data_IF_379096275965
#
_entry.id   IF_379096275965
#
_cell.length_a   1.000
_cell.length_b   1.000
_cell.length_c   1.000
_cell.angle_alpha   90.00
_cell.angle_beta   90.00
_cell.angle_gamma   90.00
#
_symmetry.space_group_name_H-M   'P 1'
#
loop_
_entity.id
_entity.type
_entity.pdbx_description
1 polymer ?
#
# COMPACT_ATOMS: atom_id res chain seq x y z
N UNK A 1 51.89 1.69 -1.16
CA UNK A 1 50.99 2.39 -1.81
C UNK A 1 49.17 1.83 -1.00
N UNK A 2 48.97 2.40 0.19
CA UNK A 2 47.76 1.47 0.84
C UNK A 2 47.05 2.67 0.29
N UNK A 3 45.73 2.20 -0.04
CA UNK A 3 44.20 2.79 -0.69
C UNK A 3 43.84 2.14 0.58
N UNK A 4 43.62 3.54 1.82
CA UNK A 4 42.78 3.95 2.56
C UNK A 4 41.16 3.61 1.95
N UNK A 5 40.74 2.37 2.17
CA UNK A 5 39.00 2.13 1.83
C UNK A 5 38.57 3.68 2.97
N UNK A 6 37.68 4.42 2.50
CA UNK A 6 37.08 5.61 3.10
C UNK A 6 36.19 4.61 4.17
N UNK A 7 36.20 4.57 5.35
CA UNK A 7 35.41 4.25 6.58
C UNK A 7 34.49 5.34 6.15
N UNK A 8 32.93 4.95 6.25
CA UNK A 8 31.99 5.81 5.95
C UNK A 8 31.63 6.50 7.63
N UNK A 9 32.22 7.53 7.47
CA UNK A 9 31.71 7.70 9.05
C UNK A 9 30.45 7.75 9.50
N UNK A 10 30.25 7.88 10.59
CA UNK A 10 28.55 8.04 10.94
C UNK A 10 28.83 9.74 10.80
N UNK A 11 27.50 9.89 10.13
CA UNK A 11 26.62 11.41 10.07
C UNK A 11 25.95 11.27 11.31
N UNK A 12 26.05 12.49 12.53
CA UNK A 12 25.10 11.82 13.37
C UNK A 12 23.87 13.02 13.33
N UNK A 13 24.03 13.98 12.55
CA UNK A 13 23.01 14.34 12.23
C UNK A 13 21.95 13.72 11.18
N UNK A 14 22.51 12.71 10.32
CA UNK A 14 21.49 11.55 9.41
C UNK A 14 20.89 10.58 10.74
N UNK A 15 21.78 10.59 11.52
CA UNK A 15 21.26 9.40 13.11
C UNK A 15 20.28 10.19 13.87
N UNK A 16 20.20 11.07 13.56
CA UNK A 16 19.28 12.16 14.40
C UNK A 16 18.00 11.85 13.83
N UNK A 17 18.31 12.07 12.65
CA UNK A 17 16.93 12.00 11.73
C UNK A 17 16.27 10.84 11.64
N UNK A 18 17.11 9.37 11.56
CA UNK A 18 16.59 8.27 11.36
C UNK A 18 15.97 7.78 12.33
N UNK A 19 16.52 8.48 14.05
CA UNK A 19 16.27 7.79 15.30
C UNK A 19 14.43 9.07 15.41
N UNK A 20 14.52 10.01 14.81
CA UNK A 20 13.35 10.78 15.05
C UNK A 20 12.07 10.06 13.86
N UNK A 21 12.38 9.74 12.74
CA UNK A 21 11.89 9.15 11.87
C UNK A 21 10.90 7.76 12.79
N UNK A 22 11.94 7.18 13.18
CA UNK A 22 12.02 5.74 13.73
C UNK A 22 10.83 5.87 15.08
N UNK A 23 11.01 7.00 16.11
CA UNK A 23 10.21 6.95 16.67
C UNK A 23 8.68 7.71 16.54
N UNK A 24 8.65 8.58 15.22
CA UNK A 24 7.45 8.62 14.44
C UNK A 24 6.63 7.56 14.05
N UNK A 25 7.67 6.61 13.20
CA UNK A 25 6.71 5.78 12.74
C UNK A 25 6.24 4.59 14.30
N UNK A 26 7.22 4.21 15.47
CA UNK A 26 6.30 3.45 16.21
C UNK A 26 5.23 4.10 16.97
N UNK A 27 5.23 5.55 17.07
CA UNK A 27 3.95 6.08 17.89
C UNK A 27 2.77 6.35 16.90
N UNK A 28 3.24 6.43 15.22
CA UNK A 28 1.58 5.82 14.42
C UNK A 28 1.95 4.30 14.59
N UNK A 29 2.03 3.15 15.48
CA UNK A 29 2.07 1.76 15.04
C UNK A 29 2.42 1.44 14.06
N UNK A 30 3.01 1.80 13.05
CA UNK A 30 4.00 1.24 12.04
C UNK A 30 4.81 0.08 12.35
N UNK A 31 4.70 -1.23 11.74
CA UNK A 31 5.23 -2.73 12.53
C UNK A 31 6.42 -2.99 11.30
N UNK A 32 5.62 -2.46 10.24
CA UNK A 32 6.79 -2.22 9.00
C UNK A 32 6.81 -1.21 7.99
N UNK A 33 7.94 -1.29 7.56
CA UNK A 33 8.24 0.17 6.24
C UNK A 33 9.16 -0.59 5.19
N UNK A 34 9.28 -0.76 3.69
CA UNK A 34 9.60 -1.22 3.15
C UNK A 34 9.74 -0.27 2.06
N UNK A 35 10.84 -0.08 1.56
CA UNK A 35 11.79 0.96 0.53
C UNK A 35 12.09 -0.18 -0.85
N UNK A 36 11.61 -0.26 -1.92
CA UNK A 36 11.91 -0.56 -2.91
C UNK A 36 11.34 -1.25 -3.97
N UNK A 37 11.86 -2.30 -4.83
CA UNK A 37 11.44 -3.12 -5.69
C UNK A 37 10.83 -4.25 -5.14
N UNK A 38 8.68 -4.39 -5.62
CA UNK A 38 8.11 -5.25 -5.17
C UNK A 38 8.48 -6.35 -6.41
N UNK A 39 9.04 -7.43 -5.92
CA UNK A 39 8.58 -8.89 -6.32
C UNK A 39 8.26 -9.98 -5.36
N UNK A 40 8.08 -10.81 -6.41
CA UNK A 40 7.07 -11.89 -6.12
C UNK A 40 7.22 -12.19 -4.53
N UNK A 41 8.63 -12.89 -4.20
CA UNK A 41 9.02 -12.99 -3.22
C UNK A 41 9.13 -12.13 -2.09
N UNK A 42 9.37 -10.85 -2.48
CA UNK A 42 8.94 -9.38 -1.26
C UNK A 42 7.02 -9.68 -1.25
N UNK A 43 6.15 -9.99 -1.77
CA UNK A 43 4.84 -9.84 -1.64
C UNK A 43 4.70 -11.10 -0.59
N UNK A 44 5.45 -12.43 -0.72
CA UNK A 44 5.12 -13.26 -0.41
C UNK A 44 5.81 -13.06 1.41
N UNK A 45 6.81 -13.01 1.33
CA UNK A 45 7.60 -12.05 2.69
C UNK A 45 6.75 -11.51 3.71
N UNK A 46 6.13 -10.91 3.18
CA UNK A 46 5.41 -9.54 3.90
C UNK A 46 3.77 -10.29 4.17
N UNK A 47 3.12 -11.19 3.37
CA UNK A 47 2.13 -11.78 3.60
C UNK A 47 1.95 -12.83 4.82
N UNK A 48 3.52 -13.20 4.79
CA UNK A 48 3.74 -14.74 5.85
C UNK A 48 3.94 -13.97 7.44
N UNK A 49 4.68 -12.78 7.10
CA UNK A 49 4.63 -11.91 8.09
C UNK A 49 3.51 -11.38 9.19
N UNK A 50 2.79 -10.60 8.16
CA UNK A 50 1.56 -9.81 8.77
C UNK A 50 0.54 -11.49 9.10
N UNK A 51 0.60 -12.33 8.15
CA UNK A 51 -0.07 -13.51 9.01
C UNK A 51 0.57 -13.99 10.65
N UNK A 52 1.81 -14.07 10.51
CA UNK A 52 2.48 -14.73 12.23
C UNK A 52 1.97 -13.53 12.87
N UNK A 53 2.22 -12.13 12.70
CA UNK A 53 2.16 -11.34 13.24
C UNK A 53 0.40 -11.15 14.00
N UNK A 54 -0.26 -11.19 13.10
CA UNK A 54 -1.91 -11.73 13.48
C UNK A 54 -2.63 -13.05 14.26
N UNK A 55 -1.48 -13.95 13.90
CA UNK A 55 -1.66 -15.13 14.90
C UNK A 55 -1.08 -14.73 16.58
N UNK A 56 -0.36 -13.97 16.62
CA UNK A 56 0.12 -13.90 17.97
C UNK A 56 -0.56 -12.72 18.38
N UNK A 57 -1.35 -12.08 17.54
CA UNK A 57 -2.27 -10.93 18.47
C UNK A 57 -3.76 -11.66 18.82
N UNK A 58 -3.53 -13.18 18.22
CA UNK A 58 -5.29 -13.47 18.47
C UNK A 58 -6.05 -12.75 17.57
N UNK A 59 -5.96 -12.43 16.43
CA UNK A 59 -7.24 -11.83 15.77
C UNK A 59 -7.94 -12.73 15.41
N UNK A 60 -9.50 -12.36 15.08
CA UNK A 60 -11.01 -12.78 14.68
C UNK A 60 -10.21 -13.71 13.30
N UNK A 61 -10.57 -14.64 13.11
CA UNK A 61 -10.12 -14.56 11.98
C UNK A 61 -11.25 -14.21 10.52
N UNK A 62 -12.11 -13.45 10.36
CA UNK A 62 -12.55 -12.81 9.64
C UNK A 62 -11.92 -11.48 9.47
N UNK A 63 -10.99 -11.11 10.59
CA UNK A 63 -10.25 -9.48 10.64
C UNK A 63 -8.83 -10.27 9.82
N UNK A 64 -8.57 -11.53 10.11
CA UNK A 64 -7.49 -11.98 9.42
C UNK A 64 -7.40 -12.70 8.14
N UNK A 65 -8.34 -12.73 7.73
CA UNK A 65 -8.87 -12.80 5.91
C UNK A 65 -8.72 -11.49 5.04
N UNK A 66 -9.67 -10.49 5.76
CA UNK A 66 -9.90 -9.33 5.10
C UNK A 66 -8.24 -8.12 5.28
N UNK A 67 -7.76 -8.66 6.42
CA UNK A 67 -5.76 -7.77 6.38
C UNK A 67 -4.92 -8.55 5.11
N UNK A 68 -5.12 -10.13 4.99
CA UNK A 68 -4.51 -11.05 4.20
C UNK A 68 -4.66 -10.47 2.87
N UNK A 69 -6.38 -10.50 2.71
CA UNK A 69 -6.55 -10.03 1.20
C UNK A 69 -6.51 -8.54 0.50
N UNK A 70 -6.48 -7.74 1.56
CA UNK A 70 -6.32 -6.36 1.01
C UNK A 70 -4.83 -6.16 1.10
N UNK A 71 -3.74 -6.48 1.81
CA UNK A 71 -2.63 -6.76 1.57
C UNK A 71 -2.44 -7.58 0.54
N UNK A 72 -2.59 -8.61 -0.30
CA UNK A 72 -2.23 -9.15 -1.07
C UNK A 72 -2.67 -8.14 -2.18
N UNK A 73 -3.67 -7.82 -2.61
CA UNK A 73 -4.21 -7.12 -3.35
C UNK A 73 -3.56 -5.26 -3.89
N UNK A 74 -2.80 -4.66 -2.70
CA UNK A 74 -2.18 -3.52 -2.80
C UNK A 74 -0.64 -4.21 -2.92
N UNK A 75 -0.31 -4.72 -2.64
CA UNK A 75 0.88 -5.55 -2.55
C UNK A 75 1.76 -6.05 -4.39
N UNK A 76 -0.02 -6.47 -4.84
CA UNK A 76 0.22 -6.79 -6.47
C UNK A 76 0.06 -5.76 -7.36
N UNK A 77 -0.65 -4.82 -6.71
CA UNK A 77 -0.83 -2.97 -7.78
C UNK A 77 0.74 -2.67 -7.45
N UNK A 78 1.50 -2.62 -6.42
CA UNK A 78 2.44 -2.07 -6.38
C UNK A 78 3.36 -3.25 -7.32
N UNK A 79 3.80 -4.43 -7.27
CA UNK A 79 4.46 -5.04 -8.13
C UNK A 79 4.21 -4.60 -9.41
N UNK A 80 2.96 -4.49 -10.21
CA UNK A 80 2.63 -4.41 -11.76
C UNK A 80 2.94 -3.15 -11.75
N UNK A 81 2.59 -2.10 -11.17
CA UNK A 81 3.28 -0.38 -11.23
C UNK A 81 4.57 -0.19 -11.54
N UNK A 82 5.69 -1.07 -10.37
CA UNK A 82 6.89 -1.13 -10.15
C UNK A 82 7.78 -1.36 -11.25
N UNK A 83 7.16 -1.64 -12.55
CA UNK A 83 8.31 -1.96 -13.84
C UNK A 83 8.15 -0.86 -14.54
N UNK A 84 7.04 0.12 -14.18
CA UNK A 84 7.09 1.38 -16.07
C UNK A 84 8.40 2.51 -15.62
N UNK A 85 8.61 2.91 -14.36
CA UNK A 85 9.72 3.39 -13.97
C UNK A 85 11.15 3.33 -14.29
N UNK A 86 11.42 2.14 -14.49
CA UNK A 86 13.12 1.73 -14.76
C UNK A 86 13.76 2.56 -15.69
N UNK A 87 14.33 3.36 -14.96
CA UNK A 87 15.36 4.20 -15.19
C UNK A 87 16.38 4.49 -14.04
N UNK A 88 17.91 3.99 -14.76
CA UNK A 88 18.92 3.46 -13.32
C UNK A 88 19.52 4.39 -12.60
N UNK A 89 18.38 5.26 -11.99
CA UNK A 89 18.59 6.25 -10.68
C UNK A 89 17.48 5.88 -9.97
N UNK A 90 16.30 5.63 -10.15
CA UNK A 90 15.11 5.53 -9.41
C UNK A 90 15.13 4.69 -8.13
N UNK A 91 16.07 5.03 -7.16
CA UNK A 91 16.05 4.77 -5.35
C UNK A 91 14.88 4.60 -5.03
N UNK A 92 13.51 5.07 -5.43
CA UNK A 92 12.59 4.73 -4.69
C UNK A 92 11.43 4.34 -5.85
N UNK A 93 11.36 2.91 -5.94
CA UNK A 93 10.37 1.80 -6.83
C UNK A 93 9.04 1.99 -5.66
N UNK A 94 8.71 2.57 -4.74
CA UNK A 94 7.64 2.40 -4.28
C UNK A 94 8.10 2.26 -2.79
N UNK A 95 7.39 2.89 -1.36
CA UNK A 95 7.02 3.14 0.05
C UNK A 95 6.17 2.01 0.03
N UNK A 96 6.03 1.37 0.92
CA UNK A 96 5.51 -0.06 1.44
C UNK A 96 5.13 0.00 2.97
N UNK A 97 4.18 0.45 3.95
CA UNK A 97 3.82 0.49 5.50
C UNK A 97 3.32 -0.13 5.47
N UNK A 98 3.11 -1.06 6.75
CA UNK A 98 1.52 -1.48 7.50
C UNK A 98 1.82 -1.59 9.15
N UNK A 99 1.09 -1.06 9.43
CA UNK A 99 1.07 -0.94 10.77
C UNK A 99 -0.46 -1.53 11.78
N UNK A 100 -0.55 -0.95 13.29
CA UNK A 100 -1.89 -1.17 13.80
C UNK A 100 -1.75 0.01 14.70
N UNK A 101 -2.91 0.29 15.08
CA UNK A 101 -2.92 1.59 16.04
C UNK A 101 -4.83 1.51 16.30
N UNK A 102 -4.74 2.03 17.48
CA UNK A 102 -5.94 2.03 18.48
C UNK A 102 -7.19 0.80 17.70
N UNK A 103 -6.77 -0.17 17.15
CA UNK A 103 -7.39 -1.64 17.01
C UNK A 103 -7.79 -1.56 15.89
N UNK A 104 -6.60 -0.78 14.65
CA UNK A 104 -7.25 -0.14 13.22
C UNK A 104 -6.19 -0.89 12.45
N UNK A 105 -5.97 -1.93 11.83
CA UNK A 105 -4.92 -2.06 10.70
C UNK A 105 -4.62 -0.64 9.53
N UNK A 106 -3.91 -0.79 9.15
CA UNK A 106 -3.40 0.24 8.30
C UNK A 106 -2.42 0.12 7.24
N UNK A 107 -2.59 0.16 5.91
CA UNK A 107 -1.68 -0.32 4.82
C UNK A 107 -1.59 1.11 4.25
N UNK A 108 -0.39 1.73 3.76
CA UNK A 108 -0.18 2.84 2.88
C UNK A 108 1.11 1.83 2.09
N UNK A 109 0.91 2.24 0.87
CA UNK A 109 1.73 2.55 -0.22
C UNK A 109 1.77 3.88 -1.23
N UNK A 110 3.36 4.30 -1.29
CA UNK A 110 3.17 4.97 -1.79
C UNK A 110 4.61 4.65 -3.00
N UNK A 111 3.68 5.24 -4.85
CA UNK A 111 5.02 4.96 -5.78
C UNK A 111 4.51 6.05 -6.94
N UNK A 112 5.77 6.11 -7.90
CA UNK A 112 5.35 7.09 -9.03
C UNK A 112 4.11 6.98 -9.92
N UNK A 113 3.81 8.42 -10.63
CA UNK A 113 2.67 8.17 -11.15
C UNK A 113 2.83 8.89 -12.71
N UNK A 114 2.13 8.76 -13.27
CA UNK A 114 2.06 10.04 -14.61
C UNK A 114 0.47 10.58 -14.89
N UNK A 115 0.82 12.22 -14.94
CA UNK A 115 0.03 12.95 -14.94
C UNK A 115 -1.82 11.97 -15.79
N UNK A 116 -1.34 11.48 -16.81
CA UNK A 116 -2.56 10.85 -17.28
C UNK A 116 -3.06 9.59 -16.06
N UNK A 117 -2.26 8.71 -15.40
CA UNK A 117 -2.67 7.69 -14.81
C UNK A 117 -3.26 8.55 -13.58
N UNK A 118 -2.87 9.80 -12.73
CA UNK A 118 -3.44 10.14 -11.72
C UNK A 118 -4.80 10.48 -12.04
N UNK A 119 -5.51 11.00 -13.12
CA UNK A 119 -6.60 11.28 -13.93
C UNK A 119 -7.46 9.81 -13.87
N UNK A 120 -7.32 8.82 -14.18
CA UNK A 120 -8.04 7.33 -14.01
C UNK A 120 -7.79 6.89 -12.84
N UNK A 121 -6.67 7.57 -11.86
CA UNK A 121 -6.85 6.97 -10.69
C UNK A 121 -7.26 7.79 -9.51
N UNK A 122 -8.16 9.01 -9.94
CA UNK A 122 -8.72 10.08 -8.65
C UNK A 122 -10.25 9.23 -9.62
N UNK A 123 -10.95 9.15 -10.68
CA UNK A 123 -11.59 8.75 -11.35
C UNK A 123 -12.28 7.60 -11.03
N UNK A 124 -11.42 6.22 -10.67
CA UNK A 124 -11.47 5.45 -10.40
C UNK A 124 -11.80 5.27 -8.57
N UNK A 125 -10.95 6.25 -8.04
CA UNK A 125 -11.02 6.11 -6.73
C UNK A 125 -12.25 7.07 -5.49
N UNK A 126 -12.66 7.74 -6.66
CA UNK A 126 -14.12 8.73 -6.32
C UNK A 126 -15.04 7.66 -6.82
N UNK A 127 -15.40 7.06 -7.30
CA UNK A 127 -16.12 6.04 -8.31
C UNK A 127 -16.47 5.24 -7.10
N UNK A 128 -15.14 4.39 -6.76
CA UNK A 128 -15.12 3.52 -5.73
C UNK A 128 -15.91 4.44 -4.44
N UNK A 129 -15.35 4.76 -3.70
CA UNK A 129 -15.30 5.96 -2.45
C UNK A 129 -16.92 6.37 -1.99
N UNK A 130 -17.75 7.09 -3.23
CA UNK A 130 -18.99 7.48 -3.19
C UNK A 130 -20.02 5.76 -3.63
N UNK A 131 -19.83 4.74 -3.74
CA UNK A 131 -20.45 3.62 -3.98
C UNK A 131 -20.56 3.10 -2.68
N UNK A 132 -22.10 2.31 -2.36
CA UNK A 132 -22.66 1.80 -1.67
C UNK A 132 -22.14 0.36 -1.36
N UNK A 133 -22.53 -0.42 -0.72
CA UNK A 133 -21.73 -1.63 -0.60
C UNK A 133 -22.71 -2.72 -1.61
N UNK A 134 -23.68 -2.34 -2.14
CA UNK A 134 -24.67 -2.94 -2.76
C UNK A 134 -23.70 -2.70 -3.78
N UNK A 135 -23.64 -1.42 -4.50
CA UNK A 135 -23.22 -1.00 -5.84
C UNK A 135 -21.44 -1.69 -6.00
N UNK A 136 -20.80 -1.51 -4.88
CA UNK A 136 -19.47 -1.94 -5.12
C UNK A 136 -19.39 -3.68 -5.56
N UNK A 137 -20.25 -4.21 -4.86
CA UNK A 137 -20.84 -5.75 -4.87
C UNK A 137 -21.42 -5.84 -6.23
N UNK A 138 -22.04 -5.15 -6.62
CA UNK A 138 -22.26 -5.06 -8.76
C UNK A 138 -21.65 -4.94 -9.09
N UNK A 139 -20.54 -3.44 -9.12
CA UNK A 139 -19.26 -3.46 -9.98
C UNK A 139 -18.47 -4.43 -10.01
N UNK A 140 -18.21 -5.33 -8.86
CA UNK A 140 -17.14 -6.37 -8.53
C UNK A 140 -17.38 -7.45 -9.68
N UNK A 141 -19.22 -7.94 -9.87
CA UNK A 141 -19.42 -8.89 -10.52
C UNK A 141 -19.29 -8.81 -11.52
N UNK A 142 -19.86 -7.59 -12.44
CA UNK A 142 -19.96 -7.08 -13.45
C UNK A 142 -18.29 -7.12 -14.19
N UNK A 143 -17.19 -6.65 -13.86
CA UNK A 143 -15.79 -6.40 -13.88
C UNK A 143 -15.39 -8.30 -14.09
N UNK A 144 -15.58 -8.59 -13.33
CA UNK A 144 -15.47 -10.28 -13.15
C UNK A 144 -15.81 -10.74 -14.39
N UNK A 145 -17.03 -10.47 -14.88
CA UNK A 145 -17.89 -11.10 -16.44
C UNK A 145 -17.39 -10.31 -17.35
N UNK A 146 -17.28 -9.03 -17.27
CA UNK A 146 -16.50 -8.25 -18.66
C UNK A 146 -15.37 -8.60 -18.20
N UNK A 147 -14.02 -9.16 -17.88
CA UNK A 147 -12.74 -9.14 -17.98
C UNK A 147 -12.37 -8.54 -18.23
N UNK A 148 -12.65 -7.09 -18.50
CA UNK A 148 -11.86 -5.31 -18.77
C UNK A 148 -11.10 -5.27 -17.65
N UNK A 149 -9.92 -5.28 -17.51
CA UNK A 149 -8.82 -4.76 -17.03
C UNK A 149 -9.02 -3.39 -18.31
N UNK A 150 -9.68 -2.87 -17.85
CA UNK A 150 -10.31 -1.78 -18.47
C UNK A 150 -8.83 -0.48 -19.21
N UNK A 151 -8.50 -0.59 -20.50
CA UNK A 151 -7.86 0.29 -21.26
C UNK A 151 -8.15 1.72 -21.47
N UNK A 152 -9.40 1.31 -20.57
CA UNK A 152 -10.58 2.88 -20.54
C UNK A 152 -11.33 3.30 -18.92
N UNK A 153 -10.52 3.22 -17.86
CA UNK A 153 -10.61 4.22 -16.79
C UNK A 153 -11.70 3.57 -15.84
N UNK A 154 -12.07 2.33 -16.02
CA UNK A 154 -12.68 1.61 -15.16
C UNK A 154 -11.26 1.05 -13.68
N UNK A 155 -12.08 1.69 -12.41
CA UNK A 155 -11.52 1.19 -11.41
C UNK A 155 -11.20 -0.25 -11.42
N UNK A 156 -9.92 -0.59 -11.01
CA UNK A 156 -8.57 -1.97 -11.06
C UNK A 156 -9.94 -2.76 -10.24
N UNK A 157 -9.55 -4.10 -10.16
CA UNK A 157 -10.76 -5.19 -9.57
C UNK A 157 -10.40 -4.92 -8.30
N UNK A 158 -8.98 -5.15 -8.20
CA UNK A 158 -8.15 -4.93 -6.54
C UNK A 158 -8.97 -3.88 -5.75
N UNK A 159 -8.88 -2.35 -6.49
CA UNK A 159 -9.64 -1.53 -6.07
C UNK A 159 -10.92 -1.42 -5.04
N UNK A 160 -11.42 -2.08 -6.24
CA UNK A 160 -13.19 -2.24 -5.37
C UNK A 160 -13.09 -3.82 -4.88
N UNK A 161 -13.02 -4.52 -4.68
CA UNK A 161 -12.38 -5.70 -3.72
C UNK A 161 -11.97 -5.54 -2.59
N UNK A 162 -10.76 -4.06 -2.45
CA UNK A 162 -10.18 -3.65 -1.14
C UNK A 162 -11.80 -2.70 -0.54
N UNK A 163 -12.32 -2.03 -1.20
CA UNK A 163 -13.21 -1.31 -0.62
C UNK A 163 -14.41 -1.99 -0.29
N UNK A 164 -14.64 -2.65 -0.35
CA UNK A 164 -16.00 -4.16 -0.81
C UNK A 164 -15.67 -4.61 0.59
N UNK A 165 -14.21 -5.08 1.53
CA UNK A 165 -13.90 -5.54 2.30
C UNK A 165 -13.54 -4.75 3.37
N UNK A 166 -13.80 -3.61 3.19
CA UNK A 166 -13.33 -2.15 4.32
C UNK A 166 -14.32 -1.79 4.88
N UNK A 167 -14.48 -1.17 5.79
CA UNK A 167 -15.27 -0.36 6.29
C UNK A 167 -15.15 0.98 5.87
N UNK A 168 -13.92 1.65 5.76
CA UNK A 168 -13.74 3.19 5.27
C UNK A 168 -13.48 3.44 3.94
N UNK A 169 -13.35 4.39 3.93
CA UNK A 169 -12.88 4.93 2.53
C UNK A 169 -11.72 4.69 1.93
N UNK A 170 -10.92 4.41 0.97
CA UNK A 170 -9.82 4.36 0.27
C UNK A 170 -8.98 5.96 0.64
N UNK A 171 -8.51 6.42 0.99
CA UNK A 171 -8.17 7.49 1.34
C UNK A 171 -6.61 7.40 0.44
N UNK A 172 -6.43 8.39 -0.25
CA UNK A 172 -5.77 8.79 -1.50
C UNK A 172 -5.36 10.42 -1.39
N UNK A 173 -3.82 10.88 -2.05
CA UNK A 173 -3.05 11.77 -2.51
C UNK A 173 -1.92 11.81 -3.20
N UNK A 174 -1.95 13.16 -4.17
CA UNK A 174 -1.28 13.01 -5.00
C UNK A 174 -0.15 14.38 -4.29
N UNK A 175 1.35 13.91 -4.47
CA UNK A 175 2.19 14.83 -3.90
C UNK A 175 3.56 14.31 -5.17
N UNK A 176 3.70 15.76 -5.22
CA UNK A 176 4.60 16.04 -6.01
C UNK A 176 6.02 16.46 -5.55
N UNK A 177 7.23 15.43 -5.89
CA UNK A 177 8.34 15.45 -4.78
C UNK A 177 9.19 15.70 -6.02
N UNK A 178 10.34 17.08 -6.16
CA UNK A 178 11.12 17.58 -6.98
C UNK A 178 10.91 16.72 -8.61
N UNK A 179 10.11 17.35 -8.76
CA UNK A 179 9.42 17.06 -10.52
C UNK A 179 8.63 15.44 -10.86
N UNK A 180 8.53 14.36 -9.81
CA UNK A 180 7.95 13.63 -9.91
C UNK A 180 6.59 13.47 -9.07
N UNK A 181 5.59 12.97 -9.72
CA UNK A 181 4.41 12.96 -9.03
C UNK A 181 4.39 11.72 -7.74
N UNK A 182 3.72 11.35 -6.95
CA UNK A 182 3.88 10.03 -6.36
C UNK A 182 2.50 9.80 -5.79
N UNK A 183 2.00 8.79 -6.32
CA UNK A 183 0.49 8.59 -5.15
C UNK A 183 0.58 7.87 -4.14
N UNK A 184 -0.04 8.07 -3.40
CA UNK A 184 -0.10 7.29 -2.18
C UNK A 184 -1.79 6.70 -1.57
N UNK A 185 -1.54 6.24 -1.20
CA UNK A 185 -2.87 5.41 -0.71
C UNK A 185 -2.79 4.64 0.40
N UNK A 186 -3.77 5.12 1.38
CA UNK A 186 -4.20 4.24 2.19
C UNK A 186 -5.11 3.28 2.87
N UNK A 187 -5.46 2.76 3.55
CA UNK A 187 -6.39 1.78 3.72
C UNK A 187 -6.30 1.25 4.76
N UNK A 188 -7.81 1.58 5.78
CA UNK A 188 -8.25 1.32 6.88
C UNK A 188 -8.94 -0.35 7.08
N UNK A 189 -8.19 -1.30 7.71
CA UNK A 189 -9.10 -2.05 8.04
C UNK A 189 -9.43 -2.54 10.01
N UNK A 190 -10.74 -2.66 9.97
CA UNK A 190 -11.29 -2.70 11.34
C UNK A 190 -10.70 -4.03 11.85
N UNK A 191 -10.45 -3.77 13.29
CA UNK A 191 -10.02 -4.96 14.24
C UNK A 191 -11.26 -5.32 14.61
N UNK A 192 -12.25 -4.99 14.17
CA UNK A 192 -13.24 -5.61 14.75
C UNK A 192 -14.09 -6.07 13.68
N UNK A 193 -14.82 -7.58 14.19
CA UNK A 193 -15.60 -8.36 13.02
C UNK A 193 -16.47 -7.64 13.22
N UNK A 194 -16.79 -7.65 11.55
CA UNK A 194 -18.13 -6.91 11.16
C UNK A 194 -19.26 -8.24 11.45
N UNK A 195 -20.17 -7.81 12.37
CA UNK A 195 -21.33 -8.43 12.08
C UNK A 195 -22.09 -8.62 11.03
N UNK A 196 -21.74 -9.61 10.61
CA UNK A 196 -22.74 -10.49 9.18
C UNK A 196 -24.17 -11.05 9.61
#
# INVERSE_FOLDING_TARGET
>A
MSTKNPAMELDINFMHNVLALYDELIDNGISVVYIGKFTHQVVKMFTEKNEAEMEQNNEEKQVKRRVHHSLVEILQNMQKHSTEFQTEFSLINGLFMIGRKDGIYYIMTANKVTKHDMLHLTQALDCVNNATKEELNAMYKKQLKEGTISAKGGAGLGLIDIARKTDGKLEYLFIPVNGTDYFILKVEISGQGNEE
#
